data_IF_604498056668
#
_entry.id   IF_604498056668
#
_cell.length_a   1.000
_cell.length_b   1.000
_cell.length_c   1.000
_cell.angle_alpha   90.00
_cell.angle_beta   90.00
_cell.angle_gamma   90.00
#
_symmetry.space_group_name_H-M   'P 1'
#
loop_
_entity.id
_entity.type
_entity.pdbx_description
1 polymer ?
#
# COMPACT_ATOMS: atom_id res chain seq x y z
N UNK A 1 -1.98 19.85 12.11
CA UNK A 1 -1.14 18.39 10.89
C UNK A 1 -2.45 17.80 9.98
N UNK A 2 -1.63 18.28 8.84
CA UNK A 2 -2.55 18.13 7.72
C UNK A 2 -1.98 16.76 6.64
N UNK A 3 -2.80 15.85 6.49
CA UNK A 3 -2.10 14.72 4.99
C UNK A 3 -2.70 14.57 3.96
N UNK A 4 -2.20 14.64 3.21
CA UNK A 4 -2.52 14.59 1.71
C UNK A 4 -3.43 13.67 1.55
N UNK A 5 -4.34 13.56 0.72
CA UNK A 5 -4.40 12.78 0.05
C UNK A 5 -4.03 11.35 -0.55
N UNK A 6 -4.43 9.99 -0.26
CA UNK A 6 -3.40 9.14 -1.02
C UNK A 6 -4.60 8.15 -1.68
N UNK A 7 -3.92 7.61 -3.15
CA UNK A 7 -4.77 6.75 -3.79
C UNK A 7 -5.09 5.20 -3.32
N UNK A 8 -4.29 4.77 -2.82
CA UNK A 8 -4.70 3.63 -1.92
C UNK A 8 -4.99 3.73 -0.67
N UNK A 9 -5.95 4.82 -0.08
CA UNK A 9 -6.33 4.93 0.94
C UNK A 9 -7.85 3.97 1.25
N UNK A 10 -8.22 3.31 2.05
CA UNK A 10 -9.07 2.54 2.56
C UNK A 10 -10.77 3.25 2.90
N UNK A 11 -10.02 4.49 3.31
CA UNK A 11 -11.66 5.13 3.68
C UNK A 11 -11.71 6.21 2.74
N UNK A 12 -10.95 7.01 2.37
CA UNK A 12 -10.98 8.42 1.13
C UNK A 12 -10.48 8.33 -0.28
N UNK A 13 -10.14 7.13 -0.49
CA UNK A 13 -10.17 6.90 -1.92
C UNK A 13 -11.26 7.40 -2.86
N UNK A 14 -10.74 7.50 -4.06
CA UNK A 14 -11.93 7.37 -5.06
C UNK A 14 -12.50 6.07 -5.55
N UNK A 15 -11.89 5.11 -5.78
CA UNK A 15 -12.53 3.62 -5.72
C UNK A 15 -13.54 3.52 -4.20
N UNK A 16 -13.12 3.67 -3.50
CA UNK A 16 -13.56 3.13 -1.76
C UNK A 16 -15.05 3.86 -1.88
N UNK A 17 -15.24 5.33 -2.42
CA UNK A 17 -16.00 6.05 -2.38
C UNK A 17 -17.23 5.41 -3.35
N UNK A 18 -16.50 5.46 -4.47
CA UNK A 18 -17.15 4.84 -5.65
C UNK A 18 -18.18 3.52 -5.74
N UNK A 19 -17.29 2.81 -4.81
CA UNK A 19 -17.90 1.01 -4.65
C UNK A 19 -18.79 1.03 -3.68
N UNK A 20 -18.89 2.32 -2.66
CA UNK A 20 -19.76 2.35 -1.30
C UNK A 20 -20.63 3.30 -2.11
N UNK A 21 -21.15 4.02 -3.06
CA UNK A 21 -22.11 4.68 -3.54
C UNK A 21 -22.57 3.41 -4.42
N UNK A 22 -21.76 2.55 -4.96
CA UNK A 22 -22.85 1.30 -5.87
C UNK A 22 -23.30 0.40 -4.97
N UNK A 23 -22.72 0.19 -3.92
CA UNK A 23 -22.84 -1.18 -3.60
C UNK A 23 -23.47 -0.80 -2.24
N UNK A 24 -23.55 0.20 -1.46
CA UNK A 24 -23.90 0.72 -0.28
C UNK A 24 -23.62 -0.21 0.85
N UNK A 25 -24.65 -0.38 2.27
CA UNK A 25 -24.16 -1.58 3.02
C UNK A 25 -23.22 -2.71 2.55
N UNK A 26 -23.25 -3.15 1.66
CA UNK A 26 -23.20 -4.42 1.91
C UNK A 26 -21.78 -4.66 1.55
N UNK A 27 -21.01 -3.56 0.83
CA UNK A 27 -19.39 -3.52 1.08
C UNK A 27 -18.98 -3.28 1.66
N UNK A 28 -19.50 -2.22 3.06
CA UNK A 28 -19.09 -2.34 4.23
C UNK A 28 -19.36 -3.26 5.19
N UNK A 29 -20.10 -4.60 5.37
CA UNK A 29 -20.36 -5.68 6.12
C UNK A 29 -19.21 -6.47 5.42
N UNK A 30 -18.98 -6.56 3.99
CA UNK A 30 -17.89 -7.32 3.06
C UNK A 30 -16.26 -6.65 3.73
N UNK A 31 -16.48 -5.54 4.02
CA UNK A 31 -14.94 -5.16 4.48
C UNK A 31 -14.43 -5.00 5.69
N UNK A 32 -15.42 -5.19 6.75
CA UNK A 32 -15.81 -5.43 8.21
C UNK A 32 -15.56 -6.97 8.64
N UNK A 33 -16.08 -7.82 7.68
CA UNK A 33 -15.80 -9.20 7.87
C UNK A 33 -14.42 -9.63 7.13
N UNK A 34 -13.68 -8.91 6.66
CA UNK A 34 -12.91 -9.05 5.65
C UNK A 34 -12.09 -7.91 5.18
N UNK A 35 -11.04 -7.08 6.04
CA UNK A 35 -10.67 -6.47 6.22
C UNK A 35 -9.51 -6.68 4.40
N UNK A 36 -9.03 -7.52 4.74
CA UNK A 36 -8.20 -7.39 3.43
C UNK A 36 -8.93 -7.27 2.05
N UNK A 37 -10.18 -7.52 1.78
CA UNK A 37 -11.22 -7.23 0.87
C UNK A 37 -11.12 -5.91 0.33
N UNK A 38 -10.77 -4.80 1.25
CA UNK A 38 -10.56 -2.98 0.83
C UNK A 38 -9.21 -3.08 0.43
N UNK A 39 -8.25 -3.36 1.18
CA UNK A 39 -6.85 -3.52 0.79
C UNK A 39 -6.65 -3.71 -0.30
N UNK A 40 -6.89 -4.69 -0.62
CA UNK A 40 -7.01 -5.64 -2.70
C UNK A 40 -7.58 -4.30 -3.13
N UNK A 41 -8.94 -4.23 -3.47
CA UNK A 41 -9.18 -3.17 -3.67
C UNK A 41 -8.48 -2.02 -4.06
N UNK A 42 -7.80 -1.51 -2.78
CA UNK A 42 -7.42 -0.26 -3.30
C UNK A 42 -6.30 -0.33 -3.68
N UNK A 43 -5.67 -1.19 -3.63
CA UNK A 43 -4.29 -1.75 -4.20
C UNK A 43 -3.10 -1.51 -3.00
N UNK A 44 -3.28 -1.43 -2.10
CA UNK A 44 -2.76 -1.57 -0.34
C UNK A 44 -2.04 -2.59 -0.47
N UNK A 45 -2.43 -3.94 -0.78
CA UNK A 45 -1.53 -5.39 -0.97
C UNK A 45 -1.10 -5.38 -1.69
N UNK A 46 -0.73 -4.56 -2.63
CA UNK A 46 0.37 -4.74 -4.07
C UNK A 46 1.51 -3.38 -3.20
N UNK A 47 0.76 -2.92 -3.08
CA UNK A 47 2.18 -1.58 -2.26
C UNK A 47 2.79 -2.21 -0.99
N UNK A 48 2.39 -3.11 -0.52
CA UNK A 48 2.90 -3.88 1.00
C UNK A 48 3.72 -4.62 0.34
N UNK A 49 3.20 -5.28 -0.87
CA UNK A 49 4.51 -6.62 -1.37
C UNK A 49 5.28 -5.84 -2.37
N UNK A 50 5.22 -4.93 -2.76
CA UNK A 50 6.35 -4.17 -3.50
C UNK A 50 7.54 -3.77 -2.88
N UNK A 51 7.29 -2.97 -1.58
CA UNK A 51 8.01 -2.68 -0.39
C UNK A 51 8.58 -3.33 0.01
N UNK A 52 7.73 -5.23 0.79
CA UNK A 52 8.11 -5.96 0.92
C UNK A 52 9.75 -6.23 0.10
N UNK A 53 9.49 -6.45 -1.44
CA UNK A 53 9.93 -7.06 -2.17
C UNK A 53 11.63 -6.26 -2.36
N UNK A 54 11.35 -4.60 -2.28
CA UNK A 54 12.42 -3.97 -2.48
C UNK A 54 13.22 -4.05 -1.24
N UNK A 55 12.50 -4.39 -0.05
CA UNK A 55 13.17 -4.23 1.19
C UNK A 55 14.37 -5.70 1.36
N UNK A 56 14.02 -6.83 0.80
CA UNK A 56 14.08 -8.18 0.53
C UNK A 56 15.43 -7.89 -0.41
N UNK A 57 14.85 -7.17 -2.20
CA UNK A 57 16.44 -7.19 -2.72
C UNK A 57 17.29 -5.83 -2.44
N UNK A 58 16.94 -5.13 -1.31
CA UNK A 58 18.54 -4.18 -0.59
C UNK A 58 19.11 -5.35 0.31
N UNK A 59 18.29 -6.22 0.49
CA UNK A 59 19.13 -7.06 2.11
C UNK A 59 20.39 -7.84 1.32
N UNK A 60 19.91 -7.95 -0.49
CA UNK A 60 20.51 -9.35 -0.73
C UNK A 60 21.65 -8.78 -1.74
N UNK A 61 21.26 -7.11 -1.91
CA UNK A 61 22.97 -6.49 -2.39
C UNK A 61 23.89 -6.44 -1.38
N UNK A 62 24.87 -7.45 -1.91
CA UNK A 62 26.62 -6.94 -1.06
C UNK A 62 26.94 -5.69 -1.23
N UNK A 63 27.42 -5.19 -0.13
CA UNK A 63 27.96 -3.51 -0.77
C UNK A 63 28.84 -3.75 -1.63
N UNK A 64 29.16 -3.07 -3.01
CA UNK A 64 30.14 -3.33 -3.32
C UNK A 64 31.78 -3.02 -2.60
N UNK A 65 32.31 -3.14 -2.53
CA UNK A 65 33.31 -3.42 -1.83
C UNK A 65 34.34 -1.86 -2.30
N UNK A 66 34.51 -1.84 -3.20
CA UNK A 66 34.67 -1.02 -4.46
C UNK A 66 34.00 1.22 -4.29
N UNK A 67 32.86 0.85 -3.28
CA UNK A 67 32.56 2.22 -3.12
C UNK A 67 32.37 2.59 -1.90
N UNK A 68 33.90 2.51 -1.04
CA UNK A 68 34.06 3.32 0.51
C UNK A 68 33.83 4.37 0.11
N UNK A 69 32.47 4.82 0.14
CA UNK A 69 32.37 6.17 0.53
C UNK A 69 33.44 7.00 0.36
N UNK A 70 33.31 7.52 -0.83
CA UNK A 70 34.29 8.75 -1.39
C UNK A 70 35.10 9.88 0.05
N UNK A 71 36.79 9.13 0.38
CA UNK A 71 37.59 9.98 0.87
C UNK A 71 36.83 11.56 1.88
N UNK A 72 36.98 10.76 3.20
CA UNK A 72 36.85 11.46 4.59
C UNK A 72 37.73 11.69 4.53
#
# INVERSE_FOLDING_TARGET
MEGRAYAQCTACSETVVREYRRRGLDFVLEALESPSSIEDLTGLTTLHREAQAALEAMETLEPDEDEAWDAL
#
